data_IF_512168202585
#
_entry.id   IF_512168202585
#
_cell.length_a   1.000
_cell.length_b   1.000
_cell.length_c   1.000
_cell.angle_alpha   90.00
_cell.angle_beta   90.00
_cell.angle_gamma   90.00
#
_symmetry.space_group_name_H-M   'P 1'
#
loop_
_entity.id
_entity.type
_entity.pdbx_description
1 polymer ?
#
# COMPACT_ATOMS: atom_id res chain seq x y z
N UNK A 1 39.25 22.07 49.54
CA UNK A 1 38.77 22.53 48.36
C UNK A 1 37.64 21.26 47.89
N UNK A 2 36.24 20.95 47.65
CA UNK A 2 35.66 20.15 46.77
C UNK A 2 34.16 20.23 47.82
N UNK A 3 33.72 21.56 47.37
CA UNK A 3 32.28 21.63 47.30
C UNK A 3 31.25 21.83 46.39
N UNK A 4 31.90 21.95 44.97
CA UNK A 4 31.06 22.15 43.69
C UNK A 4 30.52 21.04 43.08
N UNK A 5 31.51 19.72 43.17
CA UNK A 5 31.52 18.58 42.51
C UNK A 5 30.17 17.77 43.60
N UNK A 6 29.40 18.02 45.03
CA UNK A 6 28.69 17.65 45.90
C UNK A 6 27.02 18.02 45.00
N UNK A 7 27.37 19.66 44.85
CA UNK A 7 25.85 20.07 44.28
C UNK A 7 25.66 19.85 42.68
N UNK A 8 26.43 19.16 42.26
CA UNK A 8 26.91 18.61 41.13
C UNK A 8 26.14 17.43 40.81
N UNK A 9 26.13 16.35 42.58
CA UNK A 9 25.45 15.13 42.14
C UNK A 9 24.00 15.16 42.74
N UNK A 10 23.89 16.02 43.66
CA UNK A 10 22.38 16.46 43.67
C UNK A 10 21.49 17.30 43.04
N UNK A 11 22.03 17.86 41.86
CA UNK A 11 21.35 18.32 40.65
C UNK A 11 21.13 17.35 39.29
N UNK A 12 21.71 16.35 39.49
CA UNK A 12 21.48 14.96 38.66
C UNK A 12 21.27 14.04 38.91
N UNK A 13 20.58 13.79 40.22
CA UNK A 13 19.52 13.00 40.92
C UNK A 13 19.97 11.60 40.63
N UNK A 14 21.45 11.54 41.26
CA UNK A 14 22.08 10.01 41.36
C UNK A 14 22.01 9.41 42.54
N UNK A 15 21.10 10.09 43.59
CA UNK A 15 21.47 9.94 45.22
C UNK A 15 20.12 9.54 45.59
N UNK A 16 19.10 9.60 45.01
CA UNK A 16 17.83 9.20 44.85
C UNK A 16 17.50 7.78 45.10
N UNK A 17 17.51 7.04 46.47
CA UNK A 17 16.90 5.68 46.53
C UNK A 17 15.32 5.79 44.94
N UNK A 18 15.58 4.52 44.73
CA UNK A 18 14.39 4.00 43.98
C UNK A 18 13.68 3.59 44.69
N UNK A 19 12.61 4.54 45.05
CA UNK A 19 10.87 4.09 45.63
C UNK A 19 10.68 3.49 44.30
N UNK A 20 10.21 1.97 44.49
CA UNK A 20 9.24 1.42 43.63
C UNK A 20 7.95 1.90 43.97
N UNK A 21 7.45 3.08 43.31
CA UNK A 21 5.88 3.26 43.60
C UNK A 21 5.31 2.11 42.60
N UNK A 22 4.48 1.56 43.21
CA UNK A 22 3.66 0.27 42.99
C UNK A 22 2.59 1.43 42.64
N UNK A 23 2.17 1.66 40.51
CA UNK A 23 1.17 1.95 40.24
C UNK A 23 0.33 1.39 40.82
N UNK A 24 -0.68 1.37 41.53
CA UNK A 24 -2.24 0.91 41.85
C UNK A 24 -3.13 1.41 40.65
N UNK A 25 -3.36 0.47 39.47
CA UNK A 25 -4.49 1.06 38.70
C UNK A 25 -5.60 1.38 39.36
N UNK A 26 -6.00 1.86 39.28
CA UNK A 26 -7.81 2.32 40.41
C UNK A 26 -7.89 2.09 39.29
N UNK A 27 -8.59 1.06 38.91
CA UNK A 27 -10.08 0.61 37.61
C UNK A 27 -11.84 1.53 38.46
N UNK A 28 -11.33 2.65 36.79
CA UNK A 28 -12.28 3.26 36.67
C UNK A 28 -13.40 2.41 36.31
N UNK A 29 -14.24 1.80 37.38
CA UNK A 29 -15.49 0.73 37.42
C UNK A 29 -16.48 1.66 37.32
N UNK A 30 -16.93 2.50 36.07
CA UNK A 30 -18.51 3.11 36.11
C UNK A 30 -18.77 3.48 34.81
N UNK A 31 -20.08 2.61 34.26
CA UNK A 31 -21.11 2.62 33.28
C UNK A 31 -20.94 1.88 32.23
N UNK A 32 -20.86 0.24 32.40
CA UNK A 32 -21.48 -0.67 31.62
C UNK A 32 -23.01 -0.73 32.13
N UNK A 33 -24.23 0.03 31.96
CA UNK A 33 -25.62 -0.35 32.16
C UNK A 33 -25.84 -0.63 31.47
N UNK A 34 -25.76 -1.86 30.37
CA UNK A 34 -26.34 -2.38 29.04
C UNK A 34 -27.54 -2.72 29.91
N UNK A 35 -29.07 -2.34 29.63
CA UNK A 35 -29.76 -2.65 30.10
C UNK A 35 -30.79 -3.42 28.96
N UNK A 36 -30.68 -5.02 29.36
CA UNK A 36 -31.20 -5.84 28.40
C UNK A 36 -33.26 -5.56 28.67
N UNK A 37 -33.01 -4.92 27.36
CA UNK A 37 -35.23 -5.18 27.01
C UNK A 37 -35.34 -6.50 26.39
N UNK A 38 -36.34 -7.45 26.78
CA UNK A 38 -36.63 -8.34 26.12
C UNK A 38 -37.49 -8.63 25.01
N UNK A 39 -37.57 -9.43 23.80
CA UNK A 39 -38.02 -8.91 22.28
C UNK A 39 -39.34 -9.28 22.98
N UNK A 40 -40.36 -8.68 22.18
CA UNK A 40 -41.60 -8.73 21.95
C UNK A 40 -42.18 -9.16 20.49
N UNK A 41 -42.70 -10.49 20.00
CA UNK A 41 -42.69 -10.71 18.49
C UNK A 41 -44.25 -10.49 17.81
N UNK A 42 -44.14 -9.35 16.90
CA UNK A 42 -45.40 -9.20 16.53
C UNK A 42 -44.99 -8.71 15.15
N UNK A 43 -46.03 -8.97 14.09
CA UNK A 43 -46.01 -9.58 12.45
C UNK A 43 -45.79 -8.62 11.21
N UNK A 44 -45.44 -9.37 10.23
CA UNK A 44 -45.35 -8.83 8.71
C UNK A 44 -46.71 -8.24 8.40
N UNK A 45 -45.91 -7.01 7.44
CA UNK A 45 -46.59 -6.31 6.51
C UNK A 45 -45.90 -5.59 5.44
N UNK A 46 -45.35 -6.23 4.35
CA UNK A 46 -45.74 -6.19 2.88
C UNK A 46 -45.19 -4.91 2.32
N UNK A 47 -44.40 -5.49 1.27
CA UNK A 47 -44.16 -4.50 0.51
C UNK A 47 -44.20 -2.99 -0.46
N UNK A 48 -44.32 -2.26 -0.51
CA UNK A 48 -44.94 -1.63 -1.39
C UNK A 48 -44.00 -0.73 -2.55
N UNK A 49 -44.24 -1.52 -3.72
CA UNK A 49 -43.26 -1.49 -4.85
C UNK A 49 -43.63 0.33 -5.48
N UNK A 50 -43.12 0.58 -6.06
CA UNK A 50 -42.94 2.06 -6.79
C UNK A 50 -43.69 2.14 -7.81
N UNK A 51 -44.68 3.42 -7.86
CA UNK A 51 -45.73 3.57 -8.83
C UNK A 51 -44.41 4.26 -9.80
N UNK A 52 -44.52 3.55 -11.11
CA UNK A 52 -44.86 5.14 -12.24
C UNK A 52 -45.38 3.83 -13.56
N UNK A 53 -46.36 4.17 -13.93
CA UNK A 53 -47.52 4.52 -15.54
C UNK A 53 -46.56 4.22 -16.31
N UNK A 54 -46.67 3.20 -17.50
CA UNK A 54 -46.99 3.52 -19.13
C UNK A 54 -48.25 2.77 -19.45
N UNK A 55 -49.18 3.28 -19.76
CA UNK A 55 -50.36 2.82 -20.95
C UNK A 55 -49.35 2.76 -22.22
N UNK A 56 -49.78 1.59 -22.92
CA UNK A 56 -50.06 1.31 -24.23
C UNK A 56 -50.76 -0.17 -24.78
N UNK A 57 -51.94 -0.43 -25.03
CA UNK A 57 -52.46 -1.50 -25.69
C UNK A 57 -51.97 -2.45 -26.44
N UNK A 58 -52.45 -3.40 -26.21
CA UNK A 58 -52.81 -4.93 -27.02
C UNK A 58 -52.89 -4.51 -28.79
N UNK A 59 -52.58 -5.53 -29.46
CA UNK A 59 -52.74 -6.61 -29.45
C UNK A 59 -51.68 -7.69 -30.47
N UNK A 60 -51.88 -9.12 -30.76
CA UNK A 60 -50.90 -10.11 -30.87
C UNK A 60 -50.52 -10.52 -31.93
N UNK A 61 -49.90 -11.63 -31.64
CA UNK A 61 -48.98 -12.69 -32.46
C UNK A 61 -49.33 -13.04 -33.83
N UNK A 62 -48.17 -13.03 -34.52
CA UNK A 62 -48.12 -14.15 -35.96
C UNK A 62 -46.81 -13.86 -36.44
N UNK A 63 -45.79 -15.28 -36.65
CA UNK A 63 -45.02 -15.50 -37.33
C UNK A 63 -44.22 -15.00 -38.79
N UNK A 64 -42.97 -15.47 -38.39
CA UNK A 64 -41.52 -15.70 -39.63
C UNK A 64 -41.77 -14.80 -40.40
N UNK A 65 -40.06 -14.27 -41.01
CA UNK A 65 -38.84 -14.82 -41.63
C UNK A 65 -37.64 -14.23 -41.67
N UNK A 66 -36.81 -14.66 -42.18
CA UNK A 66 -35.42 -13.96 -41.89
C UNK A 66 -35.15 -12.94 -42.65
N UNK A 67 -33.90 -12.00 -42.16
CA UNK A 67 -32.72 -12.31 -43.21
C UNK A 67 -31.67 -10.77 -42.53
N UNK A 68 -30.32 -12.19 -42.41
CA UNK A 68 -29.28 -11.01 -42.72
C UNK A 68 -29.14 -9.61 -41.63
N UNK A 69 -28.00 -10.15 -41.28
CA UNK A 69 -26.83 -9.08 -40.71
C UNK A 69 -26.71 -9.01 -38.87
N UNK A 70 -25.98 -10.34 -38.21
CA UNK A 70 -25.54 -10.78 -36.90
C UNK A 70 -24.18 -9.54 -36.87
N UNK A 71 -24.75 -8.08 -36.26
CA UNK A 71 -23.64 -7.31 -36.03
C UNK A 71 -23.77 -7.74 -34.53
N UNK A 72 -22.40 -8.31 -33.87
CA UNK A 72 -22.31 -9.15 -32.97
C UNK A 72 -22.15 -7.87 -31.73
N UNK A 73 -23.26 -7.91 -31.10
CA UNK A 73 -23.41 -6.83 -30.47
C UNK A 73 -22.92 -7.03 -29.07
N UNK A 74 -21.28 -6.78 -28.82
CA UNK A 74 -20.70 -6.72 -27.56
C UNK A 74 -21.87 -6.05 -26.23
N UNK A 75 -22.32 -6.86 -25.82
CA UNK A 75 -23.07 -6.15 -24.48
C UNK A 75 -22.28 -5.83 -23.42
N UNK A 76 -21.23 -4.83 -23.64
CA UNK A 76 -20.50 -4.25 -22.60
C UNK A 76 -20.71 -3.24 -22.53
N UNK A 77 -21.42 -3.06 -20.81
CA UNK A 77 -21.88 -2.16 -19.91
C UNK A 77 -20.58 -1.53 -19.54
N UNK A 78 -19.97 -0.52 -19.54
CA UNK A 78 -19.24 0.41 -19.28
C UNK A 78 -18.86 0.30 -17.68
N UNK A 79 -18.59 -0.07 -16.84
CA UNK A 79 -18.66 0.05 -15.27
C UNK A 79 -18.34 1.42 -14.78
N UNK A 80 -19.49 1.77 -14.55
CA UNK A 80 -19.10 3.34 -13.85
C UNK A 80 -17.64 3.33 -13.00
N UNK A 81 -16.67 3.76 -12.87
CA UNK A 81 -15.70 3.43 -12.22
C UNK A 81 -14.73 2.64 -12.47
N UNK A 82 -14.93 1.70 -14.08
CA UNK A 82 -13.80 1.35 -14.56
C UNK A 82 -12.76 1.54 -15.46
N UNK A 83 -13.17 2.88 -16.19
CA UNK A 83 -12.97 3.72 -17.06
C UNK A 83 -12.49 5.15 -16.81
N UNK A 84 -13.55 5.95 -16.04
CA UNK A 84 -13.26 7.05 -15.94
C UNK A 84 -12.63 7.69 -14.74
N UNK A 85 -11.33 6.85 -13.90
CA UNK A 85 -9.89 7.18 -13.32
C UNK A 85 -9.19 7.95 -13.41
N UNK A 86 -9.80 9.28 -13.17
CA UNK A 86 -9.23 10.54 -13.06
C UNK A 86 -7.73 9.97 -12.62
N UNK A 87 -6.43 9.84 -13.34
CA UNK A 87 -4.96 9.75 -12.36
C UNK A 87 -4.66 10.94 -11.79
N UNK A 88 -4.82 11.12 -10.40
CA UNK A 88 -4.23 12.21 -10.02
C UNK A 88 -2.91 12.42 -9.19
N UNK A 89 -2.03 13.19 -9.53
CA UNK A 89 -0.81 12.96 -9.32
C UNK A 89 -0.56 14.56 -8.20
N UNK A 90 -0.09 13.84 -7.10
CA UNK A 90 0.18 14.45 -5.51
C UNK A 90 1.22 14.61 -5.68
N UNK A 91 1.48 16.23 -5.47
CA UNK A 91 3.30 17.15 -4.80
C UNK A 91 2.97 16.88 -3.66
N UNK A 92 4.19 16.40 -2.62
CA UNK A 92 4.42 16.27 -1.64
C UNK A 92 5.78 16.97 -1.37
N UNK A 93 5.53 18.27 -0.58
CA UNK A 93 7.22 19.20 -0.33
C UNK A 93 7.45 19.02 1.34
N UNK A 94 7.79 17.95 2.06
CA UNK A 94 7.43 17.38 3.67
C UNK A 94 9.08 18.12 4.30
N UNK A 95 8.65 18.92 5.01
CA UNK A 95 9.59 19.17 6.56
C UNK A 95 9.97 18.27 7.41
N UNK A 96 8.97 17.27 7.85
CA UNK A 96 9.55 16.27 8.48
C UNK A 96 8.97 15.17 8.03
N UNK A 97 9.57 13.71 8.90
CA UNK A 97 9.55 12.50 8.52
C UNK A 97 8.03 11.78 8.97
N UNK A 98 7.24 12.89 9.79
CA UNK A 98 5.93 12.49 10.63
C UNK A 98 4.81 12.40 9.56
N UNK A 99 5.47 13.07 8.36
CA UNK A 99 4.34 13.38 6.82
C UNK A 99 4.21 11.83 6.07
N UNK A 100 5.17 11.01 6.06
CA UNK A 100 5.46 10.13 5.15
C UNK A 100 4.27 8.91 5.20
N UNK A 101 3.48 8.65 6.44
CA UNK A 101 2.33 8.01 6.24
C UNK A 101 1.45 8.86 5.21
N UNK A 102 1.21 9.94 5.11
CA UNK A 102 -0.26 10.50 4.27
C UNK A 102 0.26 10.20 3.08
N UNK A 103 1.61 10.03 2.68
CA UNK A 103 2.02 9.82 1.57
C UNK A 103 1.83 8.48 0.66
N UNK A 104 2.21 7.31 1.72
CA UNK A 104 1.57 5.88 1.38
C UNK A 104 -0.23 5.77 1.44
N UNK A 105 -1.22 6.70 1.94
CA UNK A 105 -2.36 6.97 1.87
C UNK A 105 -2.61 7.21 0.66
N UNK A 106 -1.54 8.08 0.05
CA UNK A 106 -2.54 8.94 -1.46
C UNK A 106 -2.03 7.72 -2.04
N UNK A 107 -0.47 7.01 -2.31
CA UNK A 107 -0.83 5.80 -2.95
C UNK A 107 -1.98 4.41 -3.06
N UNK A 108 -2.04 4.12 -1.37
CA UNK A 108 -3.62 3.74 -1.32
C UNK A 108 -4.50 3.83 -2.28
N UNK A 109 -4.91 5.46 -2.47
CA UNK A 109 -6.31 5.73 -3.18
C UNK A 109 -6.08 5.93 -4.52
N UNK A 110 -4.34 5.17 -5.01
CA UNK A 110 -4.12 5.01 -6.41
C UNK A 110 -4.10 6.58 -7.34
N UNK A 111 -3.15 7.58 -6.19
CA UNK A 111 -3.15 8.89 -6.93
C UNK A 111 -1.44 8.59 -6.92
N UNK A 112 -1.05 9.09 -7.96
CA UNK A 112 0.68 9.00 -8.07
C UNK A 112 1.38 10.42 -7.59
N UNK A 113 2.55 9.68 -6.60
CA UNK A 113 2.90 11.16 -5.29
C UNK A 113 4.53 11.24 -6.22
N UNK A 114 4.95 12.85 -6.08
CA UNK A 114 6.07 13.63 -6.45
C UNK A 114 6.38 13.98 -5.07
N UNK A 115 7.41 13.58 -4.60
CA UNK A 115 7.95 13.49 -3.37
C UNK A 115 9.09 14.60 -3.23
N UNK A 116 9.50 15.85 -3.05
CA UNK A 116 10.37 16.65 -2.76
C UNK A 116 10.75 17.21 -1.29
N UNK A 117 12.22 16.30 -1.11
CA UNK A 117 12.79 16.31 -0.12
C UNK A 117 13.75 17.93 -0.12
N UNK A 118 13.81 18.11 -0.73
CA UNK A 118 14.76 19.29 -1.24
C UNK A 118 14.64 20.16 0.36
N UNK A 119 14.31 20.41 1.06
CA UNK A 119 14.55 21.34 2.21
C UNK A 119 14.33 20.26 3.64
N UNK A 120 13.88 19.14 3.07
CA UNK A 120 14.46 18.49 4.59
C UNK A 120 15.75 17.85 5.02
N UNK A 121 16.32 17.38 5.90
CA UNK A 121 17.57 17.32 6.90
C UNK A 121 17.74 15.42 5.67
N UNK A 122 19.10 16.09 5.34
CA UNK A 122 19.49 14.60 4.62
C UNK A 122 19.38 13.10 5.11
N UNK A 123 19.36 13.28 6.50
CA UNK A 123 18.88 11.79 7.28
C UNK A 123 18.19 11.38 7.18
N UNK A 124 17.02 12.85 7.44
CA UNK A 124 15.17 11.87 7.51
C UNK A 124 15.17 12.05 6.06
N UNK A 125 15.50 12.82 5.19
CA UNK A 125 14.96 12.64 3.85
C UNK A 125 15.39 11.41 3.13
N UNK A 126 16.29 10.13 3.62
CA UNK A 126 16.46 8.98 3.48
C UNK A 126 15.91 8.16 3.82
N UNK A 127 15.25 8.28 5.52
CA UNK A 127 14.47 7.59 5.48
C UNK A 127 13.07 7.68 5.17
N UNK A 128 13.11 9.11 4.90
CA UNK A 128 11.45 9.13 3.88
C UNK A 128 11.65 8.04 2.80
N UNK A 129 12.33 8.02 2.28
CA UNK A 129 12.71 7.80 0.76
C UNK A 129 12.45 6.11 1.16
N UNK A 130 13.42 5.51 2.11
CA UNK A 130 12.96 4.03 2.36
C UNK A 130 12.06 3.54 2.97
N UNK A 131 11.03 4.39 3.60
CA UNK A 131 9.62 4.34 4.13
C UNK A 131 8.96 4.09 3.01
N UNK A 132 9.03 4.97 2.02
CA UNK A 132 7.40 5.54 0.98
C UNK A 132 7.58 3.98 0.09
N UNK A 133 9.34 4.01 -0.07
CA UNK A 133 9.61 2.64 -0.85
C UNK A 133 9.42 1.89 -0.20
N UNK A 134 9.15 1.39 0.74
CA UNK A 134 8.79 0.28 1.31
C UNK A 134 7.36 -0.50 1.19
N UNK A 135 6.59 0.97 1.47
CA UNK A 135 4.86 0.97 0.87
C UNK A 135 4.55 0.83 -0.22
N UNK A 136 5.26 1.45 -1.35
CA UNK A 136 5.22 1.69 -2.67
C UNK A 136 5.45 0.11 -3.16
N UNK A 137 6.12 -0.83 -2.59
CA UNK A 137 6.63 -2.22 -3.10
C UNK A 137 5.33 -3.21 -2.57
N UNK A 138 5.04 -2.64 -1.56
CA UNK A 138 3.88 -3.66 -0.82
C UNK A 138 2.74 -3.32 -1.42
N UNK A 139 2.29 -2.13 -2.58
CA UNK A 139 1.11 -1.82 -3.07
C UNK A 139 1.37 -2.08 -4.73
N UNK A 140 2.36 -3.26 -5.30
CA UNK A 140 3.19 -3.29 -6.29
C UNK A 140 3.38 -2.03 -6.90
N UNK A 141 3.42 -0.83 -6.65
CA UNK A 141 4.26 0.27 -6.86
C UNK A 141 4.86 0.29 -7.94
N UNK A 142 5.22 1.28 -8.62
CA UNK A 142 6.50 1.80 -8.79
C UNK A 142 7.18 3.06 -8.39
N UNK A 143 8.63 2.65 -8.78
CA UNK A 143 9.50 4.18 -7.90
C UNK A 143 10.77 4.49 -8.65
N UNK A 144 10.50 5.63 -8.99
CA UNK A 144 11.88 6.30 -9.93
C UNK A 144 12.24 7.86 -9.24
N UNK A 145 13.97 7.95 -9.62
CA UNK A 145 13.89 9.01 -9.16
C UNK A 145 14.23 9.95 -10.06
N UNK A 146 13.43 11.40 -10.41
CA UNK A 146 13.36 12.24 -11.44
C UNK A 146 14.48 13.27 -11.29
N UNK A 147 14.94 13.76 -10.43
CA UNK A 147 15.96 14.54 -9.81
C UNK A 147 16.93 14.50 -8.49
N UNK A 148 17.67 16.19 -8.12
CA UNK A 148 18.23 15.69 -6.77
C UNK A 148 16.84 15.88 -5.91
N UNK A 149 17.26 14.85 -5.26
CA UNK A 149 16.29 14.74 -3.82
C UNK A 149 14.23 14.92 -4.37
N UNK A 150 14.48 14.71 -5.48
CA UNK A 150 12.96 14.57 -6.10
C UNK A 150 12.69 13.00 -6.07
N UNK A 151 11.43 12.23 -6.03
CA UNK A 151 11.29 11.22 -6.12
C UNK A 151 9.81 11.08 -6.41
N UNK A 152 9.56 10.36 -7.55
CA UNK A 152 8.33 9.89 -7.78
C UNK A 152 8.02 8.36 -7.67
N UNK A 153 6.63 7.97 -7.05
CA UNK A 153 6.15 7.36 -6.58
C UNK A 153 4.74 6.99 -7.67
N UNK A 154 4.21 5.42 -7.95
CA UNK A 154 3.13 5.42 -8.80
C UNK A 154 2.38 4.01 -8.06
N UNK A 155 1.07 4.14 -7.87
CA UNK A 155 0.67 2.87 -7.57
C UNK A 155 0.55 1.84 -8.63
N UNK A 156 0.28 0.70 -8.56
CA UNK A 156 0.14 -0.15 -9.76
C UNK A 156 -0.54 -0.18 -10.59
N UNK A 157 -1.81 0.52 -10.61
CA UNK A 157 -2.38 1.19 -12.26
C UNK A 157 -1.46 2.09 -12.69
N UNK A 158 -0.47 2.45 -12.73
CA UNK A 158 0.29 3.69 -13.58
C UNK A 158 1.41 3.43 -13.95
N UNK A 159 1.77 3.21 -15.61
CA UNK A 159 2.99 2.61 -15.98
C UNK A 159 3.76 3.98 -16.54
N UNK A 160 5.03 3.49 -15.81
CA UNK A 160 5.94 5.09 -16.22
C UNK A 160 6.89 4.81 -17.18
N UNK A 161 7.27 5.25 -18.59
CA UNK A 161 8.19 4.89 -19.32
C UNK A 161 9.30 6.05 -19.38
N UNK A 162 10.79 5.84 -19.02
CA UNK A 162 11.54 7.15 -18.86
C UNK A 162 12.25 6.96 -20.04
N UNK A 163 12.58 7.99 -20.92
CA UNK A 163 13.73 7.95 -22.11
C UNK A 163 14.81 8.10 -21.90
N UNK A 164 15.04 8.42 -20.64
CA UNK A 164 16.60 7.94 -20.17
C UNK A 164 17.20 6.99 -19.39
N UNK A 165 18.17 6.22 -19.60
CA UNK A 165 18.42 4.90 -18.94
C UNK A 165 19.25 5.12 -18.12
N UNK A 166 18.38 4.93 -16.84
CA UNK A 166 19.46 4.69 -16.24
C UNK A 166 19.26 3.29 -15.64
N UNK A 167 20.12 2.20 -15.68
CA UNK A 167 20.00 0.75 -15.19
C UNK A 167 19.73 0.89 -14.07
N UNK A 168 18.49 0.73 -13.44
CA UNK A 168 17.93 -0.61 -12.96
C UNK A 168 18.31 -1.79 -12.62
N UNK A 169 19.41 -2.16 -13.53
CA UNK A 169 20.12 -3.89 -13.35
C UNK A 169 20.00 -4.34 -11.78
N UNK A 170 18.90 -5.15 -11.84
CA UNK A 170 19.25 -5.87 -9.90
C UNK A 170 20.37 -7.00 -10.53
N UNK A 171 21.11 -7.08 -9.80
CA UNK A 171 22.39 -7.51 -9.87
C UNK A 171 21.43 -9.28 -9.99
N UNK A 172 21.64 -9.91 -11.11
CA UNK A 172 21.08 -11.32 -11.16
C UNK A 172 22.53 -12.01 -10.05
N UNK A 173 22.18 -12.58 -9.04
CA UNK A 173 23.12 -13.43 -8.35
C UNK A 173 23.52 -14.36 -9.51
N UNK A 174 25.03 -14.82 -9.86
CA UNK A 174 25.41 -15.61 -10.60
C UNK A 174 25.14 -16.89 -10.40
N UNK A 175 23.97 -17.54 -10.58
CA UNK A 175 23.93 -19.23 -10.49
C UNK A 175 24.84 -19.66 -10.49
N UNK A 176 25.33 -20.65 -9.69
CA UNK A 176 26.68 -21.11 -9.64
C UNK A 176 26.45 -22.29 -10.31
N UNK A 177 27.62 -22.42 -11.33
CA UNK A 177 27.54 -23.73 -12.40
C UNK A 177 28.07 -24.36 -11.36
N UNK A 178 26.36 -25.76 -11.31
CA UNK A 178 26.70 -27.21 -11.00
C UNK A 178 28.20 -27.79 -11.50
N UNK A 179 28.94 -28.28 -10.26
CA UNK A 179 29.67 -29.03 -10.57
C UNK A 179 29.48 -30.13 -11.00
N UNK A 180 29.77 -30.16 -12.13
CA UNK A 180 29.65 -31.74 -12.95
C UNK A 180 30.72 -32.98 -11.86
N UNK A 181 29.85 -33.64 -11.69
CA UNK A 181 30.84 -34.99 -10.95
C UNK A 181 31.66 -35.39 -11.90
N UNK A 182 33.13 -35.70 -11.17
CA UNK A 182 33.77 -36.36 -11.89
C UNK A 182 33.98 -37.48 -12.59
N UNK A 183 34.19 -37.94 -13.51
CA UNK A 183 33.66 -39.77 -14.06
C UNK A 183 35.47 -39.82 -13.79
N UNK A 184 35.41 -41.02 -12.64
CA UNK A 184 36.16 -41.86 -12.38
C UNK A 184 36.62 -42.83 -13.09
N UNK A 185 37.32 -43.33 -14.24
CA UNK A 185 36.84 -44.31 -14.93
C UNK A 185 38.35 -44.48 -16.70
N UNK A 186 39.29 -44.80 -15.90
CA UNK A 186 40.38 -46.05 -16.41
C UNK A 186 41.16 -45.10 -17.84
N UNK A 187 42.01 -45.14 -17.60
CA UNK A 187 44.00 -44.43 -18.25
C UNK A 187 43.82 -46.10 -17.95
N UNK A 188 44.21 -46.93 -20.03
CA UNK A 188 45.45 -47.69 -19.54
C UNK A 188 46.84 -47.33 -20.14
N UNK A 189 47.47 -47.15 -19.72
CA UNK A 189 48.84 -47.63 -20.32
C UNK A 189 49.29 -47.13 -21.10
N UNK A 190 50.29 -46.01 -20.80
CA UNK A 190 51.57 -45.46 -21.79
C UNK A 190 52.94 -46.06 -20.76
N UNK A 191 53.58 -47.43 -21.10
CA UNK A 191 55.01 -47.82 -21.19
C UNK A 191 55.84 -47.26 -22.54
N UNK A 192 56.92 -46.16 -21.78
CA UNK A 192 58.20 -46.70 -22.11
C UNK A 192 58.47 -47.24 -24.41
N UNK A 193 58.62 -45.92 -24.82
CA UNK A 193 60.01 -45.99 -25.62
C UNK A 193 60.41 -44.48 -26.00
#
# INVERSE_FOLDING_TARGET
MNNIFSKLRDFVGLNEPVEYEYYEEEQDNDNYQTSYQPENPQPAAQETTNNNKRWRETPPTVTQEEVVGSKHMTNVIGMPGAINGISEVLVLEPRTFEEMPQAIQALRERKSLVLNLTIMDPDQAQRAVDFVAGGTYALDGHQERIGESIFLFTPSCVQVSTQGGFLHEVPQHPVRPVRSTGNWGSEPNRMVQ
#
